data_IF_544053462496
#
_entry.id   IF_544053462496
#
_cell.length_a   1.000
_cell.length_b   1.000
_cell.length_c   1.000
_cell.angle_alpha   90.00
_cell.angle_beta   90.00
_cell.angle_gamma   90.00
#
_symmetry.space_group_name_H-M   'P 1'
#
loop_
_entity.id
_entity.type
_entity.pdbx_description
1 polymer ?
#
# COMPACT_ATOMS: atom_id res chain seq x y z
N UNK A 1 7.89 -43.36 -23.17
CA UNK A 1 7.38 -42.65 -24.58
C UNK A 1 6.18 -41.41 -24.04
N UNK A 2 6.36 -40.47 -24.42
CA UNK A 2 5.17 -39.71 -24.66
C UNK A 2 5.61 -38.46 -25.14
N UNK A 3 4.83 -38.31 -26.56
CA UNK A 3 5.11 -37.52 -27.30
C UNK A 3 4.21 -36.04 -26.73
N UNK A 4 4.59 -35.18 -26.40
CA UNK A 4 3.78 -34.29 -25.98
C UNK A 4 4.94 -32.86 -27.21
N UNK A 5 3.58 -32.80 -27.82
CA UNK A 5 3.75 -31.81 -29.75
C UNK A 5 4.07 -30.71 -29.03
N UNK A 6 5.27 -29.68 -29.64
CA UNK A 6 5.51 -28.48 -29.26
C UNK A 6 4.20 -27.65 -30.21
N UNK A 7 3.67 -26.66 -29.24
CA UNK A 7 2.51 -25.87 -29.67
C UNK A 7 3.59 -25.01 -30.02
N UNK A 8 3.21 -24.38 -31.56
CA UNK A 8 4.22 -23.39 -32.15
C UNK A 8 3.91 -22.15 -31.19
N UNK A 9 5.19 -21.37 -30.83
CA UNK A 9 6.00 -20.01 -30.63
C UNK A 9 4.60 -18.90 -30.95
N UNK A 10 3.84 -18.90 -30.46
CA UNK A 10 3.11 -17.72 -30.93
C UNK A 10 3.85 -16.12 -30.30
N UNK A 11 4.49 -15.07 -31.17
CA UNK A 11 5.05 -14.01 -30.77
C UNK A 11 3.80 -13.55 -30.06
N UNK A 12 2.36 -13.63 -30.10
CA UNK A 12 1.69 -12.71 -30.34
C UNK A 12 0.67 -12.70 -28.67
N UNK A 13 1.18 -13.34 -27.93
CA UNK A 13 0.43 -14.05 -26.95
C UNK A 13 1.24 -13.53 -25.59
N UNK A 14 0.18 -13.01 -25.07
CA UNK A 14 1.14 -12.19 -24.05
C UNK A 14 1.16 -13.38 -22.86
N UNK A 15 2.34 -13.73 -22.41
CA UNK A 15 2.43 -15.39 -21.35
C UNK A 15 1.72 -14.59 -19.98
N UNK A 16 0.92 -15.25 -19.86
CA UNK A 16 0.15 -15.24 -18.16
C UNK A 16 1.44 -15.33 -17.55
N UNK A 17 1.63 -14.20 -16.73
CA UNK A 17 3.06 -13.90 -15.64
C UNK A 17 2.29 -15.23 -15.08
N UNK A 18 3.11 -16.13 -14.36
CA UNK A 18 2.70 -16.97 -13.67
C UNK A 18 1.58 -16.81 -12.46
N UNK A 19 0.50 -16.80 -12.22
CA UNK A 19 0.10 -16.26 -11.04
C UNK A 19 -0.18 -16.91 -10.16
N UNK A 20 1.00 -16.61 -9.09
CA UNK A 20 1.50 -17.25 -7.88
C UNK A 20 -0.05 -18.33 -7.08
N UNK A 21 0.48 -19.46 -6.87
CA UNK A 21 -1.00 -20.11 -6.50
C UNK A 21 -1.15 -19.70 -5.24
N UNK A 22 -2.17 -19.00 -4.82
CA UNK A 22 -2.81 -18.50 -3.86
C UNK A 22 -2.84 -19.80 -2.62
N UNK A 23 -2.24 -19.44 -1.31
CA UNK A 23 -2.47 -20.29 -0.63
C UNK A 23 -3.63 -20.84 -0.02
N UNK A 24 -4.32 -21.57 -0.18
CA UNK A 24 -6.17 -21.88 0.67
C UNK A 24 -6.07 -21.25 2.25
N UNK A 25 -4.74 -21.17 2.77
CA UNK A 25 -4.77 -20.71 3.83
C UNK A 25 -5.01 -19.39 4.22
N UNK A 26 -4.45 -18.38 3.09
CA UNK A 26 -5.22 -17.13 3.08
C UNK A 26 -6.23 -16.68 3.50
N UNK A 27 -6.47 -15.85 4.38
CA UNK A 27 -7.82 -14.86 4.48
C UNK A 27 -7.77 -13.85 4.08
N UNK A 28 -8.79 -12.87 3.67
CA UNK A 28 -9.32 -11.65 3.35
C UNK A 28 -9.83 -11.17 4.46
N UNK A 29 -9.91 -9.94 5.28
CA UNK A 29 -9.95 -9.15 6.48
C UNK A 29 -9.93 -8.42 5.31
N UNK A 30 -10.74 -6.93 5.69
CA UNK A 30 -11.08 -5.77 5.78
C UNK A 30 -10.88 -4.81 7.06
N UNK A 31 -10.47 -3.77 7.10
CA UNK A 31 -10.56 -2.80 8.26
C UNK A 31 -10.88 -1.43 7.77
N UNK A 32 -11.53 -0.84 8.60
CA UNK A 32 -12.16 0.45 8.19
C UNK A 32 -11.71 1.84 9.66
N UNK A 33 -10.99 2.40 8.60
CA UNK A 33 -10.82 3.47 9.75
C UNK A 33 -11.83 4.72 8.84
N UNK A 34 -12.47 5.05 10.13
CA UNK A 34 -13.31 6.39 9.82
C UNK A 34 -12.56 7.88 10.11
N UNK A 35 -13.08 8.64 9.38
CA UNK A 35 -12.26 9.83 9.67
C UNK A 35 -11.82 10.62 11.22
N UNK A 36 -12.98 10.00 12.44
CA UNK A 36 -12.40 10.44 13.39
C UNK A 36 -10.98 9.28 13.68
N UNK A 37 -11.16 8.12 13.17
CA UNK A 37 -9.71 7.28 13.65
C UNK A 37 -8.69 7.83 13.11
N UNK A 38 -8.60 8.34 11.42
CA UNK A 38 -7.77 8.78 11.04
C UNK A 38 -7.32 10.45 11.74
N UNK A 39 -8.44 11.37 12.45
CA UNK A 39 -7.76 12.37 12.77
C UNK A 39 -7.21 11.99 13.93
N UNK A 40 -7.60 11.11 15.22
CA UNK A 40 -6.89 10.57 16.15
C UNK A 40 -5.60 10.02 15.91
N UNK A 41 -5.41 9.14 15.13
CA UNK A 41 -3.92 8.80 14.39
C UNK A 41 -3.63 10.12 13.82
N UNK A 42 -3.77 11.55 13.56
CA UNK A 42 -3.26 12.42 12.73
C UNK A 42 -2.74 13.47 14.62
N UNK A 43 -3.57 13.39 14.92
CA UNK A 43 -3.25 14.13 16.38
C UNK A 43 -2.05 13.01 17.11
N UNK A 44 -2.05 11.92 17.28
CA UNK A 44 -1.13 11.10 18.11
C UNK A 44 0.38 11.48 17.37
N UNK A 45 0.17 11.26 15.85
CA UNK A 45 1.46 11.74 15.04
C UNK A 45 2.23 13.17 15.64
N UNK A 46 1.15 13.91 15.22
CA UNK A 46 1.61 15.79 15.81
C UNK A 46 1.88 15.69 17.24
N UNK A 47 1.24 14.90 18.48
CA UNK A 47 2.22 14.77 20.21
C UNK A 47 3.40 14.18 19.93
N UNK A 48 3.46 12.79 19.03
CA UNK A 48 4.41 11.84 19.12
C UNK A 48 5.65 12.93 18.15
N UNK A 49 5.70 14.23 17.20
CA UNK A 49 6.47 15.06 16.82
C UNK A 49 7.37 15.66 17.29
N UNK A 50 6.65 16.26 18.22
CA UNK A 50 6.35 17.53 18.75
C UNK A 50 7.73 17.24 20.02
N UNK A 51 7.66 16.23 20.79
CA UNK A 51 8.65 15.82 21.28
C UNK A 51 10.02 15.41 20.94
N UNK A 52 10.21 15.62 19.47
CA UNK A 52 11.89 15.82 18.50
C UNK A 52 11.68 17.11 17.31
N UNK A 53 12.88 17.51 17.71
CA UNK A 53 13.63 18.50 16.75
C UNK A 53 13.21 18.04 15.34
N UNK A 54 12.43 17.53 14.99
CA UNK A 54 12.55 16.55 13.18
C UNK A 54 11.82 17.87 12.41
N UNK A 55 11.83 18.28 11.16
CA UNK A 55 10.77 18.56 10.17
C UNK A 55 9.72 17.99 10.19
N UNK A 56 8.59 18.96 10.31
CA UNK A 56 6.90 18.63 10.17
C UNK A 56 6.79 17.55 9.14
N UNK A 57 6.21 16.96 9.83
CA UNK A 57 5.33 15.68 8.36
C UNK A 57 3.89 16.00 8.28
N UNK A 58 3.97 15.70 6.62
CA UNK A 58 2.90 16.14 5.63
C UNK A 58 1.90 15.01 5.85
N UNK A 59 1.07 14.93 7.30
CA UNK A 59 0.22 13.92 7.64
C UNK A 59 -0.74 14.03 6.26
N UNK A 60 -0.86 13.68 5.12
CA UNK A 60 -2.01 13.37 4.33
C UNK A 60 -2.87 12.19 4.74
N UNK A 61 -3.71 12.11 4.41
CA UNK A 61 -4.72 10.85 4.46
C UNK A 61 -4.31 8.95 4.47
N UNK A 62 -3.35 9.38 3.23
CA UNK A 62 -2.67 8.22 2.71
C UNK A 62 -1.40 8.12 3.86
N UNK A 63 -0.77 9.29 3.97
CA UNK A 63 0.47 8.81 4.76
C UNK A 63 0.20 8.44 6.32
N UNK A 64 -0.96 8.81 6.84
CA UNK A 64 -1.25 8.45 7.96
C UNK A 64 -1.57 7.24 7.51
N UNK A 65 -2.29 6.45 6.93
CA UNK A 65 -3.06 5.26 6.95
C UNK A 65 -2.43 4.02 6.53
N UNK A 66 -1.50 4.53 5.13
CA UNK A 66 -0.50 3.45 4.86
C UNK A 66 0.48 3.26 5.96
N UNK A 67 1.08 4.33 6.59
CA UNK A 67 1.78 4.23 8.15
C UNK A 67 1.30 3.29 8.63
N UNK A 68 -0.04 3.51 9.15
CA UNK A 68 -0.29 2.76 10.83
C UNK A 68 -0.50 1.34 9.91
N UNK A 69 -1.31 1.10 8.70
CA UNK A 69 -1.37 -0.19 8.11
C UNK A 69 -0.08 -1.27 7.92
N UNK A 70 1.02 -0.35 7.40
CA UNK A 70 2.67 -0.57 7.40
C UNK A 70 3.58 -1.33 8.51
N UNK A 71 3.13 -0.34 9.73
CA UNK A 71 3.36 -0.79 10.96
C UNK A 71 2.75 -2.06 11.59
N UNK A 72 1.10 -1.96 11.59
CA UNK A 72 0.76 -3.24 12.22
C UNK A 72 0.94 -4.40 11.44
N UNK A 73 1.14 -4.38 9.92
CA UNK A 73 1.54 -5.69 9.67
C UNK A 73 3.04 -6.23 9.74
N UNK A 74 3.91 -4.97 9.49
CA UNK A 74 4.97 -5.18 9.90
C UNK A 74 5.41 -6.03 11.65
N UNK A 75 4.48 -5.72 12.77
CA UNK A 75 4.24 -6.05 14.25
C UNK A 75 3.71 -7.47 13.89
N UNK A 76 2.69 -7.67 13.33
CA UNK A 76 2.02 -9.11 13.36
C UNK A 76 2.46 -9.93 12.40
N UNK A 77 3.32 -10.13 11.65
CA UNK A 77 4.06 -11.10 11.14
C UNK A 77 5.62 -11.18 12.28
N UNK A 78 5.54 -10.64 13.08
CA UNK A 78 6.61 -10.76 13.92
C UNK A 78 8.41 -11.24 13.28
N UNK A 79 8.81 -12.61 13.63
CA UNK A 79 10.07 -12.73 13.13
C UNK A 79 11.21 -11.76 13.41
N UNK A 80 12.39 -12.31 12.95
CA UNK A 80 13.44 -11.46 13.19
C UNK A 80 13.39 -9.83 13.08
N UNK A 81 13.51 -9.46 14.00
CA UNK A 81 13.73 -8.02 14.14
C UNK A 81 14.82 -7.10 13.26
N UNK A 82 15.97 -8.22 12.85
CA UNK A 82 16.68 -7.43 11.84
C UNK A 82 16.43 -7.81 10.20
N UNK A 83 15.30 -8.31 10.29
CA UNK A 83 14.81 -9.22 8.99
C UNK A 83 14.66 -7.35 7.95
N UNK A 84 14.98 -7.79 6.70
CA UNK A 84 14.37 -6.40 5.84
C UNK A 84 13.62 -6.57 5.40
N UNK A 85 12.56 -5.05 5.39
CA UNK A 85 10.81 -4.99 5.42
C UNK A 85 11.30 -3.39 4.27
N UNK A 86 10.48 -3.52 3.73
CA UNK A 86 10.36 -2.17 2.12
C UNK A 86 8.66 -1.96 1.94
N UNK A 87 8.52 -0.95 1.77
CA UNK A 87 7.17 -0.21 0.91
C UNK A 87 7.50 0.18 -0.25
N UNK A 88 5.82 0.24 -1.08
CA UNK A 88 6.00 0.50 -2.19
C UNK A 88 4.73 1.26 -2.52
N UNK A 89 4.21 2.31 -3.06
CA UNK A 89 3.07 2.34 -3.71
C UNK A 89 3.17 3.10 -5.09
N UNK A 90 2.44 2.94 -5.83
CA UNK A 90 1.97 3.83 -6.81
C UNK A 90 1.90 5.27 -6.61
N UNK A 91 2.42 6.32 -7.94
CA UNK A 91 1.95 7.32 -7.85
C UNK A 91 1.68 7.79 -9.39
N UNK A 92 -0.08 8.41 -9.11
CA UNK A 92 -0.83 9.29 -10.95
C UNK A 92 0.66 10.28 -11.06
N UNK A 93 1.25 10.28 -12.06
CA UNK A 93 2.31 11.31 -12.66
C UNK A 93 1.55 12.23 -13.53
N UNK A 94 -0.04 12.18 -13.38
CA UNK A 94 -0.21 13.04 -14.65
C UNK A 94 -0.50 14.37 -13.85
N UNK A 95 -0.83 14.42 -12.33
CA UNK A 95 -0.67 16.10 -11.94
C UNK A 95 0.41 16.45 -11.80
N UNK A 96 2.42 16.02 -11.63
CA UNK A 96 3.00 15.84 -11.46
C UNK A 96 3.83 16.18 -13.05
N UNK A 97 3.69 15.65 -13.77
CA UNK A 97 3.99 16.39 -15.24
C UNK A 97 2.93 17.35 -15.67
N UNK A 98 3.75 18.49 -15.55
CA UNK A 98 3.00 20.31 -15.48
C UNK A 98 3.39 20.64 -17.22
N UNK A 99 4.56 20.66 -18.16
CA UNK A 99 4.87 20.65 -19.57
C UNK A 99 5.69 19.13 -20.42
N UNK A 100 4.79 19.24 -21.14
CA UNK A 100 3.49 19.18 -21.39
C UNK A 100 2.25 18.41 -20.50
N UNK A 101 1.16 19.05 -20.01
CA UNK A 101 0.34 18.52 -18.97
C UNK A 101 -0.51 17.66 -19.28
N UNK A 102 -0.53 16.55 -18.86
CA UNK A 102 -1.44 14.98 -19.27
C UNK A 102 -2.03 15.35 -18.60
N UNK A 103 -3.66 14.92 -19.94
CA UNK A 103 -5.17 15.15 -19.76
C UNK A 103 -5.53 14.13 -18.07
N UNK A 104 -6.27 14.42 -17.65
CA UNK A 104 -7.29 13.66 -16.57
C UNK A 104 -7.99 12.44 -16.82
N UNK A 105 -8.03 12.98 -18.43
CA UNK A 105 -9.21 11.94 -19.48
C UNK A 105 -7.92 10.99 -20.23
N UNK A 106 -6.75 11.09 -20.23
CA UNK A 106 -5.46 10.39 -20.18
C UNK A 106 -5.93 8.82 -20.41
N UNK A 107 -6.00 8.04 -21.47
CA UNK A 107 -5.81 6.32 -21.64
C UNK A 107 -4.93 5.94 -22.20
N UNK A 108 -4.70 5.29 -20.89
CA UNK A 108 -3.14 4.83 -20.73
C UNK A 108 -2.49 4.53 -18.89
N UNK A 109 -1.22 4.08 -18.96
CA UNK A 109 -0.62 4.11 -18.20
C UNK A 109 0.11 4.98 -17.87
N UNK A 110 0.05 5.90 -16.88
CA UNK A 110 0.89 7.25 -16.56
C UNK A 110 0.83 6.89 -14.78
N UNK A 111 2.13 6.30 -14.40
CA UNK A 111 2.20 5.55 -13.17
C UNK A 111 3.69 5.46 -12.59
N UNK A 112 3.72 6.01 -11.77
CA UNK A 112 5.53 6.11 -11.45
C UNK A 112 4.95 4.81 -9.80
N UNK A 113 6.20 4.57 -9.20
CA UNK A 113 6.36 3.88 -8.12
C UNK A 113 7.77 4.73 -6.90
N UNK A 114 6.81 4.79 -6.19
CA UNK A 114 7.82 4.86 -4.71
C UNK A 114 8.61 3.74 -4.13
N UNK A 115 9.87 3.54 -4.38
CA UNK A 115 9.91 2.52 -3.40
C UNK A 115 11.23 2.97 -2.11
N UNK A 116 10.80 2.51 -1.14
CA UNK A 116 11.85 2.67 0.01
C UNK A 116 13.08 1.77 0.32
N UNK A 117 14.00 2.77 0.52
CA UNK A 117 14.92 1.16 1.19
C UNK A 117 15.16 0.66 1.73
N UNK A 118 15.82 -0.69 1.93
CA UNK A 118 15.70 -1.58 2.84
C UNK A 118 15.87 -0.74 4.14
N UNK A 119 14.39 -0.88 4.95
CA UNK A 119 14.39 -0.67 5.96
C UNK A 119 14.85 -2.08 7.41
N UNK A 120 14.80 -1.94 8.50
CA UNK A 120 14.41 -2.94 9.63
C UNK A 120 13.68 -2.96 10.38
N UNK A 121 13.24 -4.06 10.52
CA UNK A 121 11.61 -4.61 10.95
C UNK A 121 12.31 -3.89 12.30
N UNK A 122 12.69 -4.11 13.22
CA UNK A 122 13.18 -3.21 14.83
C UNK A 122 12.75 -1.82 14.63
N UNK A 123 12.47 -1.02 13.65
CA UNK A 123 12.49 0.19 13.44
C UNK A 123 10.72 0.42 13.92
N UNK A 124 10.12 -0.17 13.12
CA UNK A 124 8.66 -0.39 13.03
C UNK A 124 8.06 -1.30 14.30
N UNK A 125 8.99 -1.97 14.78
CA UNK A 125 8.57 -2.69 16.18
C UNK A 125 8.89 -2.04 17.47
N UNK A 126 9.49 -0.88 17.36
CA UNK A 126 9.69 -0.22 18.16
C UNK A 126 8.04 0.88 18.62
N UNK A 127 8.48 1.19 19.98
CA UNK A 127 7.31 2.08 20.69
C UNK A 127 6.72 2.88 19.40
N UNK A 128 7.73 3.68 19.13
CA UNK A 128 7.56 5.07 18.24
C UNK A 128 7.93 4.61 16.37
N UNK A 129 7.28 2.94 15.97
CA UNK A 129 7.33 2.67 14.88
C UNK A 129 6.27 3.04 14.07
N UNK A 130 5.19 3.94 15.01
CA UNK A 130 4.33 4.55 13.53
C UNK A 130 4.88 5.37 13.15
N UNK A 131 5.53 6.35 14.32
CA UNK A 131 5.96 7.92 14.04
C UNK A 131 7.19 7.66 12.92
N UNK A 132 8.17 6.36 12.76
CA UNK A 132 9.43 6.02 12.09
C UNK A 132 8.31 6.05 10.74
N UNK A 133 7.79 5.21 10.58
CA UNK A 133 6.52 4.69 9.32
C UNK A 133 6.01 5.63 8.52
N UNK A 134 5.66 7.05 9.32
CA UNK A 134 4.99 8.16 9.15
C UNK A 134 5.85 9.38 8.48
N UNK A 135 6.95 9.25 9.21
CA UNK A 135 8.65 9.99 8.80
C UNK A 135 8.96 9.27 7.08
N UNK A 136 8.84 8.58 7.18
CA UNK A 136 9.66 7.73 5.68
C UNK A 136 8.37 7.85 4.59
N UNK A 137 7.53 7.65 4.64
CA UNK A 137 6.28 7.63 3.70
C UNK A 137 5.68 9.15 3.43
N UNK A 138 6.22 9.95 4.85
CA UNK A 138 6.14 11.34 4.72
C UNK A 138 6.95 12.45 3.98
N UNK A 139 8.15 11.40 3.93
CA UNK A 139 9.16 12.33 3.18
C UNK A 139 9.30 11.40 1.64
N UNK A 140 9.22 10.36 1.19
CA UNK A 140 8.86 10.18 0.16
C UNK A 140 7.75 10.49 -1.03
N UNK A 141 7.06 11.35 0.06
CA UNK A 141 5.52 11.70 -0.72
C UNK A 141 6.08 13.34 -1.01
N UNK A 142 6.37 13.85 0.07
CA UNK A 142 6.97 15.41 -0.16
C UNK A 142 8.73 15.58 -1.43
N UNK A 143 8.94 14.40 -1.60
CA UNK A 143 10.14 14.21 -2.26
C UNK A 143 9.44 13.75 -4.26
N UNK A 144 7.96 13.81 -4.26
CA UNK A 144 7.51 13.80 -5.69
C UNK A 144 7.45 14.69 -6.46
N UNK A 145 8.51 14.78 -7.54
CA UNK A 145 8.10 16.28 -8.35
C UNK A 145 8.00 15.55 -9.59
N UNK A 146 7.53 16.40 -10.92
CA UNK A 146 7.57 15.55 -12.27
C UNK A 146 8.59 15.03 -12.71
N UNK A 147 10.20 14.59 -11.66
CA UNK A 147 11.49 13.97 -12.50
C UNK A 147 10.60 12.34 -11.81
N UNK A 148 9.55 12.10 -11.15
CA UNK A 148 9.81 10.95 -10.73
C UNK A 148 9.02 9.95 -12.16
N UNK A 149 8.40 10.48 -12.98
CA UNK A 149 7.65 10.00 -14.34
C UNK A 149 8.97 9.14 -15.06
N UNK A 150 10.34 10.11 -15.32
CA UNK A 150 11.51 9.97 -15.63
C UNK A 150 12.27 8.88 -14.99
N UNK A 151 12.03 8.56 -13.75
CA UNK A 151 12.69 7.90 -13.01
C UNK A 151 12.30 6.23 -13.17
N UNK A 152 11.28 6.21 -13.69
CA UNK A 152 10.74 4.99 -13.67
C UNK A 152 11.60 3.21 -14.18
N UNK A 153 12.26 3.78 -15.62
CA UNK A 153 13.25 2.66 -15.60
C UNK A 153 14.05 2.34 -14.45
N UNK A 154 14.79 3.57 -13.80
CA UNK A 154 15.70 3.32 -12.94
C UNK A 154 14.85 2.66 -11.48
N UNK A 155 13.54 2.64 -11.16
CA UNK A 155 12.61 2.35 -10.27
C UNK A 155 12.36 0.35 -10.30
N UNK A 156 12.41 0.08 -12.28
CA UNK A 156 12.08 -1.17 -12.31
C UNK A 156 13.30 -2.11 -12.66
N UNK A 157 14.62 -1.51 -12.80
CA UNK A 157 15.85 -2.18 -12.59
C UNK A 157 16.46 -2.34 -11.56
N UNK A 158 15.88 -1.78 -10.35
CA UNK A 158 16.55 -1.10 -9.11
C UNK A 158 15.41 -2.06 -7.72
N UNK A 159 14.09 -2.64 -8.76
CA UNK A 159 12.84 -3.07 -7.96
C UNK A 159 13.21 -4.46 -7.74
N UNK A 160 14.28 -5.04 -7.92
CA UNK A 160 14.84 -6.71 -7.04
C UNK A 160 15.00 -6.10 -5.47
N UNK A 161 13.82 -6.71 -4.52
CA UNK A 161 14.20 -6.62 -3.41
C UNK A 161 15.12 -7.24 -2.56
N UNK A 162 16.44 -6.94 -2.14
CA UNK A 162 16.91 -8.22 -1.37
C UNK A 162 16.50 -9.39 -0.85
N UNK A 163 17.21 -10.21 -0.59
CA UNK A 163 16.54 -11.83 -0.24
C UNK A 163 15.95 -11.75 1.32
N UNK A 164 14.69 -12.44 1.09
CA UNK A 164 14.33 -12.40 2.40
C UNK A 164 13.52 -10.88 3.00
N UNK A 165 13.65 -10.16 2.06
CA UNK A 165 12.75 -8.59 2.51
C UNK A 165 11.30 -8.91 2.39
N UNK A 166 10.42 -8.26 3.77
CA UNK A 166 9.20 -8.20 3.45
C UNK A 166 8.50 -7.12 2.62
N UNK A 167 8.12 -6.92 1.30
CA UNK A 167 7.61 -6.22 0.56
C UNK A 167 6.38 -5.88 1.06
N UNK A 168 6.18 -4.29 1.34
CA UNK A 168 4.79 -4.49 1.63
C UNK A 168 4.18 -3.28 0.21
N UNK A 169 3.03 -3.25 -0.82
CA UNK A 169 2.49 -2.57 -1.72
C UNK A 169 0.85 -2.24 -1.55
N UNK A 170 0.81 -1.39 -1.48
CA UNK A 170 -0.63 -1.14 -1.81
C UNK A 170 -1.56 -0.69 -2.98
N UNK A 171 -2.44 -1.22 -3.42
CA UNK A 171 -2.93 -1.11 -4.72
C UNK A 171 -5.11 -0.37 -4.30
N UNK A 172 -4.69 0.18 -5.32
CA UNK A 172 -5.78 0.87 -5.22
C UNK A 172 -5.73 2.60 -4.50
N UNK A 173 -7.14 3.12 -4.32
CA UNK A 173 -6.23 4.58 -4.11
C UNK A 173 -7.83 5.48 -3.45
N UNK A 174 -7.60 5.84 -2.34
CA UNK A 174 -9.16 6.10 -2.06
C UNK A 174 -9.58 7.54 -2.78
N UNK A 175 -8.96 7.90 -3.86
CA UNK A 175 -9.12 8.76 -4.77
C UNK A 175 -10.12 8.16 -6.08
N UNK A 176 -10.37 7.14 -5.95
CA UNK A 176 -10.59 6.60 -7.35
C UNK A 176 -12.31 6.09 -7.43
N UNK A 177 -13.02 6.49 -6.45
CA UNK A 177 -14.56 6.70 -6.32
C UNK A 177 -15.16 5.05 -6.79
N UNK A 178 -14.80 4.04 -6.42
CA UNK A 178 -15.29 2.80 -6.84
C UNK A 178 -16.50 2.64 -6.03
N UNK A 179 -16.74 3.09 -4.92
CA UNK A 179 -18.23 3.22 -4.58
C UNK A 179 -19.38 4.28 -5.19
N UNK A 180 -18.71 4.76 -5.66
CA UNK A 180 -19.30 5.56 -6.32
C UNK A 180 -20.36 5.57 -7.88
N UNK A 181 -19.67 3.79 -8.07
CA UNK A 181 -19.69 3.61 -9.25
C UNK A 181 -21.64 3.50 -9.19
N UNK A 182 -22.41 3.13 -10.32
CA UNK A 182 -23.81 3.00 -10.05
C UNK A 182 -24.44 2.82 -11.33
N UNK A 183 -24.83 1.12 -11.79
CA UNK A 183 -24.77 0.68 -12.63
C UNK A 183 -26.53 0.27 -12.94
N UNK A 184 -27.26 1.09 -12.56
CA UNK A 184 -28.77 1.14 -12.13
C UNK A 184 -29.59 0.15 -11.04
N UNK A 185 -28.68 -0.24 -10.12
CA UNK A 185 -29.34 -0.96 -8.75
C UNK A 185 -28.61 -0.85 -7.60
N UNK A 186 -28.23 0.92 -7.98
CA UNK A 186 -27.36 1.07 -6.33
C UNK A 186 -25.55 1.07 -6.48
N UNK A 187 -25.50 1.75 -5.43
CA UNK A 187 -23.68 2.04 -5.42
C UNK A 187 -23.18 0.44 -4.71
N UNK A 188 -21.86 -0.16 -4.96
CA UNK A 188 -21.61 -1.08 -4.57
C UNK A 188 -21.52 -1.56 -2.89
N UNK A 189 -22.03 -2.62 -2.45
CA UNK A 189 -22.09 -2.99 -1.06
C UNK A 189 -20.82 -3.19 -0.49
N UNK A 190 -19.99 -3.80 -1.21
CA UNK A 190 -18.49 -4.10 -0.58
C UNK A 190 -17.51 -4.39 -2.42
N UNK A 191 -16.21 -3.78 -2.21
CA UNK A 191 -15.04 -3.31 -3.02
C UNK A 191 -14.27 -4.39 -2.57
N UNK A 192 -13.64 -5.37 -3.33
CA UNK A 192 -12.45 -6.17 -2.71
C UNK A 192 -11.41 -6.36 -3.96
N UNK A 193 -10.36 -5.74 -3.85
CA UNK A 193 -9.17 -5.96 -5.04
C UNK A 193 -8.57 -7.57 -4.62
N UNK A 194 -8.96 -8.62 -5.16
CA UNK A 194 -8.69 -9.85 -5.08
C UNK A 194 -7.05 -10.02 -5.78
N UNK A 195 -6.71 -9.02 -6.36
CA UNK A 195 -5.14 -9.43 -6.27
C UNK A 195 -3.88 -9.30 -5.36
N UNK A 196 -4.30 -8.78 -4.33
CA UNK A 196 -3.66 -8.34 -3.00
C UNK A 196 -3.12 -9.92 -2.31
N UNK A 197 -3.59 -10.92 -2.81
CA UNK A 197 -3.09 -12.10 -2.11
C UNK A 197 -1.88 -12.34 -2.38
N UNK A 198 -0.69 -11.59 -2.99
CA UNK A 198 0.36 -11.78 -3.55
C UNK A 198 1.38 -10.33 -2.45
N UNK A 199 0.49 -10.81 -1.12
CA UNK A 199 1.52 -9.78 -0.05
C UNK A 199 1.20 -7.76 -0.38
N UNK A 200 0.10 -8.04 -0.89
CA UNK A 200 -0.01 -6.72 -1.01
C UNK A 200 -1.19 -5.74 0.31
N UNK A 201 -1.57 -4.46 0.76
CA UNK A 201 -3.07 -4.49 1.07
C UNK A 201 -3.70 -3.27 -0.09
N UNK A 202 -5.06 -3.90 -0.19
CA UNK A 202 -5.77 -2.44 -0.84
C UNK A 202 -5.90 -1.67 0.16
N UNK A 203 -6.07 -0.17 -0.69
CA UNK A 203 -7.22 1.45 -0.73
C UNK A 203 -7.45 1.53 -0.91
N UNK A 204 -9.28 1.96 -0.55
CA UNK A 204 -10.08 2.65 -1.09
C UNK A 204 -10.91 3.44 0.22
N UNK A 205 -11.67 4.46 -0.64
CA UNK A 205 -12.66 5.49 0.43
C UNK A 205 -13.58 4.72 0.64
N UNK A 206 -13.99 5.13 2.42
CA UNK A 206 -14.91 4.37 2.67
C UNK A 206 -16.76 4.27 2.05
N UNK A 207 -16.80 3.35 2.04
CA UNK A 207 -18.63 3.22 1.09
C UNK A 207 -19.42 4.52 1.73
N UNK A 208 -19.67 4.51 2.87
CA UNK A 208 -20.69 5.90 3.63
C UNK A 208 -20.02 7.24 2.68
N UNK A 209 -18.92 7.32 2.30
CA UNK A 209 -18.40 8.49 1.83
C UNK A 209 -18.17 9.94 3.21
N UNK A 210 -18.16 9.09 4.26
CA UNK A 210 -17.43 10.37 5.48
C UNK A 210 -16.18 10.29 5.25
N UNK A 211 -15.39 10.28 4.37
CA UNK A 211 -13.88 10.65 4.57
C UNK A 211 -13.03 9.53 5.19
N UNK A 212 -13.54 8.28 5.78
CA UNK A 212 -12.70 7.59 6.01
C UNK A 212 -12.04 6.28 4.71
N UNK A 213 -11.19 5.07 5.13
CA UNK A 213 -10.52 4.97 4.33
C UNK A 213 -11.25 2.80 5.09
N UNK A 214 -10.67 2.16 4.14
CA UNK A 214 -11.08 0.74 3.50
C UNK A 214 -9.75 0.22 3.48
N UNK A 215 -9.31 -0.49 4.06
CA UNK A 215 -8.47 -1.47 3.84
C UNK A 215 -8.43 -2.88 4.08
N UNK A 216 -8.17 -3.66 2.78
CA UNK A 216 -7.91 -4.78 2.78
C UNK A 216 -6.84 -5.50 2.73
N UNK A 217 -6.63 -6.80 3.58
CA UNK A 217 -5.61 -7.71 4.03
C UNK A 217 -5.88 -9.11 3.19
N UNK A 218 -4.69 -9.66 2.65
CA UNK A 218 -4.44 -11.39 2.76
C UNK A 218 -3.45 -11.29 3.76
N UNK A 219 -3.63 -12.28 4.28
CA UNK A 219 -2.51 -13.12 4.91
C UNK A 219 -3.18 -14.24 5.55
N UNK A 220 -2.35 -15.21 6.51
CA UNK A 220 -2.60 -16.28 7.28
C UNK A 220 -3.45 -16.36 7.84
N UNK A 221 -4.24 -17.08 9.11
CA UNK A 221 -5.16 -17.07 9.82
C UNK A 221 -4.50 -15.87 10.94
N UNK A 222 -3.58 -16.84 11.63
CA UNK A 222 -2.70 -16.24 12.58
C UNK A 222 -2.48 -14.86 12.72
N UNK A 223 -1.91 -14.56 10.92
CA UNK A 223 -1.56 -13.22 11.29
C UNK A 223 -2.42 -12.49 11.15
N UNK A 224 -3.52 -12.58 10.66
CA UNK A 224 -4.66 -11.83 10.63
C UNK A 224 -5.47 -11.58 12.22
N UNK A 225 -5.06 -12.57 13.01
CA UNK A 225 -5.80 -12.40 14.49
C UNK A 225 -4.76 -11.54 15.43
N UNK A 226 -3.47 -11.10 15.26
CA UNK A 226 -2.35 -10.39 15.84
C UNK A 226 -3.01 -8.87 15.10
N UNK A 227 -2.83 -9.08 13.84
CA UNK A 227 -2.98 -7.51 12.96
C UNK A 227 -4.50 -7.18 13.22
N UNK A 228 -5.38 -7.69 13.84
CA UNK A 228 -6.90 -7.24 14.24
C UNK A 228 -6.39 -6.60 15.88
N UNK A 229 -5.73 -7.04 16.47
CA UNK A 229 -5.73 -6.78 17.70
C UNK A 229 -4.92 -5.52 17.77
N UNK A 230 -3.51 -5.37 16.88
CA UNK A 230 -2.90 -4.29 16.64
C UNK A 230 -3.47 -2.90 16.11
N UNK A 231 -4.36 -3.12 15.07
CA UNK A 231 -5.14 -2.42 14.76
C UNK A 231 -6.56 -2.09 15.33
N UNK A 232 -6.79 -2.43 16.29
CA UNK A 232 -7.72 -1.82 17.31
C UNK A 232 -7.25 -0.93 18.54
N UNK A 233 -6.06 -1.90 19.66
CA UNK A 233 -5.56 -1.62 20.29
C UNK A 233 -4.66 -0.42 19.62
N UNK A 234 -4.10 -0.02 19.07
CA UNK A 234 -3.28 1.45 18.13
C UNK A 234 -4.39 2.72 18.05
N UNK A 235 -5.98 2.27 18.36
CA UNK A 235 -7.27 3.19 18.23
C UNK A 235 -7.81 3.55 19.49
N UNK A 236 -7.12 3.15 20.47
CA UNK A 236 -8.02 3.23 21.99
C UNK A 236 -7.57 4.40 23.14
N UNK A 237 -6.85 5.00 22.27
CA UNK A 237 -6.25 6.28 22.84
C UNK A 237 -6.65 7.79 22.38
#
# INVERSE_FOLDING_TARGET
MFAGGKEPDNPKTLKHLITPKISPDNFRFTFELSRENIQKLRERLKRDQSSSDSKQLRLSTFVITFSYAFTCLVRSRGGDPKRPVEFRFAVDCRSLLVDPPVPSSYFGNCVSAVVSGPLTATTFMAEDGFLAAARFVSDSVEELDETVAWKLPKVLKDSASPFGSKLLTVAGSTRFGVYGLDFGWGRPEKVEIVSIDQGSISMAESRDGSGGVEIGFSLKKYEIDVLIDLLRDGLKD
#
